data_IF_221242470016
#
_entry.id   IF_221242470016
#
_cell.length_a   1.000
_cell.length_b   1.000
_cell.length_c   1.000
_cell.angle_alpha   90.00
_cell.angle_beta   90.00
_cell.angle_gamma   90.00
#
_symmetry.space_group_name_H-M   'P 1'
#
loop_
_entity.id
_entity.type
_entity.pdbx_description
1 polymer ?
#
# COMPACT_ATOMS: atom_id res chain seq x y z
N UNK A 1 -24.57 31.20 28.17
CA UNK A 1 -23.94 30.95 27.04
C UNK A 1 -22.41 30.62 27.28
N UNK A 2 -22.14 29.29 27.48
CA UNK A 2 -20.72 28.72 27.71
C UNK A 2 -20.01 29.02 26.85
N UNK A 3 -19.05 29.33 26.46
CA UNK A 3 -18.08 29.36 25.25
C UNK A 3 -17.55 27.62 24.96
N UNK A 4 -17.22 27.71 23.66
CA UNK A 4 -17.28 26.38 22.97
C UNK A 4 -15.92 26.32 23.93
N UNK A 5 -15.48 24.81 24.66
CA UNK A 5 -14.51 24.35 24.92
C UNK A 5 -12.70 24.48 24.16
N UNK A 6 -11.89 25.08 24.29
CA UNK A 6 -11.23 25.20 23.35
C UNK A 6 -10.45 23.84 23.47
N UNK A 7 -10.93 22.81 21.88
CA UNK A 7 -10.18 21.74 21.60
C UNK A 7 -8.57 21.65 21.85
N UNK A 8 -7.98 21.58 22.83
CA UNK A 8 -6.71 21.05 23.47
C UNK A 8 -6.27 20.28 21.99
N UNK A 9 -5.44 20.73 21.31
CA UNK A 9 -4.84 20.41 20.34
C UNK A 9 -3.61 19.86 20.88
N UNK A 10 -3.02 18.41 20.76
CA UNK A 10 -2.12 17.67 20.91
C UNK A 10 -0.70 18.60 19.88
N UNK A 11 0.52 19.05 20.63
CA UNK A 11 1.43 19.40 19.77
C UNK A 11 1.83 18.47 19.03
N UNK A 12 1.87 18.99 17.70
CA UNK A 12 2.41 18.14 16.24
C UNK A 12 3.90 18.46 16.21
N UNK A 13 4.67 17.38 15.56
CA UNK A 13 6.25 17.90 14.64
C UNK A 13 5.88 17.24 13.02
N UNK A 14 6.63 18.08 12.51
CA UNK A 14 6.69 17.43 10.88
C UNK A 14 7.52 16.45 10.94
N UNK A 15 7.41 15.55 10.56
CA UNK A 15 7.84 14.01 10.13
C UNK A 15 8.40 13.20 8.91
N UNK A 16 9.09 13.21 8.17
CA UNK A 16 9.19 13.08 6.56
C UNK A 16 9.62 11.74 6.69
N UNK A 17 8.39 11.03 5.85
CA UNK A 17 8.32 9.65 5.38
C UNK A 17 8.40 9.39 4.23
N UNK A 18 9.87 8.25 3.88
CA UNK A 18 9.95 7.98 2.30
C UNK A 18 8.82 6.72 1.93
N UNK A 19 8.06 7.07 1.28
CA UNK A 19 7.30 5.28 0.91
C UNK A 19 7.52 4.68 -0.43
N UNK A 20 7.69 3.38 -0.48
CA UNK A 20 8.30 2.80 -1.63
C UNK A 20 7.34 1.64 -1.05
N UNK A 21 6.89 0.88 -2.42
CA UNK A 21 6.34 -0.64 -2.62
C UNK A 21 6.70 -1.31 -3.54
N UNK A 22 6.59 -2.39 -4.16
CA UNK A 22 6.82 -2.69 -5.44
C UNK A 22 8.43 -2.82 -5.97
N UNK A 23 9.48 -3.52 -5.05
CA UNK A 23 10.32 -3.37 -5.67
C UNK A 23 11.41 -4.25 -6.15
N UNK A 24 10.45 -5.45 -6.07
CA UNK A 24 10.90 -6.61 -7.25
C UNK A 24 12.34 -7.12 -7.21
N UNK A 25 12.75 -7.24 -6.37
CA UNK A 25 14.23 -7.05 -5.86
C UNK A 25 15.56 -6.04 -6.06
N UNK A 26 14.82 -4.81 -6.45
CA UNK A 26 15.23 -3.75 -6.77
C UNK A 26 15.67 -3.01 -5.80
N UNK A 27 16.74 -2.30 -5.10
CA UNK A 27 17.49 -1.32 -4.17
C UNK A 27 17.47 -0.49 -4.70
N UNK A 28 16.28 1.18 -5.16
CA UNK A 28 16.51 2.26 -5.46
C UNK A 28 17.09 3.30 -4.23
N UNK A 29 18.25 4.02 -5.03
CA UNK A 29 18.55 5.00 -4.29
C UNK A 29 17.32 5.97 -3.37
N UNK A 30 17.42 5.74 -2.21
CA UNK A 30 16.16 6.74 -1.41
C UNK A 30 16.59 8.34 -1.32
N UNK A 31 15.63 9.47 -1.06
CA UNK A 31 16.08 10.39 -0.49
C UNK A 31 15.56 10.30 1.61
N UNK A 32 16.88 11.84 1.83
CA UNK A 32 16.63 11.88 3.03
C UNK A 32 15.66 11.91 4.21
N UNK A 33 14.89 10.68 4.85
CA UNK A 33 13.61 10.84 5.47
C UNK A 33 13.68 10.60 7.17
N UNK A 34 12.60 10.79 7.67
CA UNK A 34 13.01 10.16 9.85
C UNK A 34 12.63 8.88 9.00
N UNK A 35 11.17 8.27 8.66
CA UNK A 35 11.10 7.09 8.51
C UNK A 35 11.05 6.74 7.03
N UNK A 36 11.75 4.79 7.47
CA UNK A 36 11.21 4.32 5.31
C UNK A 36 10.05 3.53 5.94
N UNK A 37 9.08 3.51 4.49
CA UNK A 37 7.71 2.78 4.73
C UNK A 37 8.16 1.63 3.47
N UNK A 38 8.15 0.65 3.48
CA UNK A 38 7.97 -0.46 2.32
C UNK A 38 6.22 -1.60 2.32
N UNK A 39 5.83 -1.09 1.14
CA UNK A 39 4.24 -1.06 1.33
C UNK A 39 4.38 -2.88 0.62
N UNK A 40 4.83 -3.88 0.94
CA UNK A 40 5.07 -5.21 0.39
C UNK A 40 5.65 -5.57 -1.16
N UNK A 41 5.90 -6.81 -1.65
CA UNK A 41 6.49 -7.08 -2.82
C UNK A 41 8.36 -6.37 -2.66
N UNK A 42 9.17 -6.69 -1.97
CA UNK A 42 9.95 -6.69 -1.68
C UNK A 42 11.00 -7.66 -2.99
N UNK A 43 10.25 -8.82 -3.34
CA UNK A 43 11.24 -9.82 -4.08
C UNK A 43 10.36 -9.88 -5.33
N UNK A 44 11.04 -10.57 -6.07
CA UNK A 44 10.48 -11.54 -7.29
C UNK A 44 8.86 -12.36 -6.76
N UNK A 45 9.55 -13.44 -6.34
CA UNK A 45 9.16 -14.84 -5.32
C UNK A 45 9.02 -15.46 -4.09
N UNK A 46 10.35 -14.43 -3.53
CA UNK A 46 9.92 -14.86 -1.81
C UNK A 46 11.28 -15.65 -1.46
N UNK A 47 11.92 -16.04 -2.39
CA UNK A 47 13.41 -16.77 -2.21
C UNK A 47 14.22 -16.46 -1.19
N UNK A 48 14.76 -17.02 -0.24
CA UNK A 48 15.71 -17.03 1.04
C UNK A 48 16.45 -15.75 0.36
N UNK A 49 17.26 -16.10 -0.57
CA UNK A 49 18.49 -14.93 -1.55
C UNK A 49 18.18 -13.75 -1.37
N UNK A 50 16.81 -13.87 -1.78
CA UNK A 50 16.14 -12.12 -2.82
C UNK A 50 15.84 -11.51 -1.27
N UNK A 51 14.85 -12.46 -0.27
CA UNK A 51 14.60 -11.71 1.16
C UNK A 51 15.64 -11.25 1.69
N UNK A 52 16.53 -12.48 1.69
CA UNK A 52 18.26 -11.46 2.17
C UNK A 52 18.87 -10.46 2.12
N UNK A 53 18.60 -10.00 0.29
CA UNK A 53 19.16 -9.59 -0.12
C UNK A 53 18.31 -7.94 0.00
N UNK A 54 16.90 -7.63 -0.18
CA UNK A 54 16.47 -6.95 0.41
C UNK A 54 16.47 -6.29 1.75
N UNK A 55 16.24 -7.57 3.22
CA UNK A 55 16.30 -7.09 4.06
C UNK A 55 17.62 -6.37 4.68
N UNK A 56 19.36 -6.76 3.75
CA UNK A 56 20.14 -6.47 4.05
C UNK A 56 20.15 -5.17 3.49
N UNK A 57 19.61 -4.43 2.14
CA UNK A 57 19.73 -3.65 1.53
C UNK A 57 18.74 -2.70 2.77
N UNK A 58 17.60 -2.88 2.98
CA UNK A 58 16.95 -1.62 3.74
C UNK A 58 17.35 -1.74 5.45
N UNK A 59 17.93 -2.43 6.06
CA UNK A 59 18.57 -2.25 7.02
C UNK A 59 19.75 -1.32 7.15
N UNK A 60 20.39 -0.89 6.02
CA UNK A 60 22.02 -0.01 5.99
C UNK A 60 21.34 1.05 5.57
N UNK A 61 19.80 1.33 5.81
CA UNK A 61 19.04 2.96 4.77
C UNK A 61 19.47 3.52 6.09
N UNK A 62 19.96 5.05 6.17
CA UNK A 62 19.59 5.35 7.24
C UNK A 62 18.50 6.78 7.49
N UNK A 63 17.53 5.83 8.22
CA UNK A 63 16.27 5.78 8.42
C UNK A 63 16.33 5.82 9.61
N UNK A 64 15.65 6.72 10.90
CA UNK A 64 15.09 6.43 12.60
C UNK A 64 14.40 4.97 12.26
N UNK A 65 13.15 4.89 11.66
CA UNK A 65 12.26 3.67 12.11
C UNK A 65 12.21 2.79 10.25
N UNK A 66 12.13 2.40 10.25
CA UNK A 66 12.23 1.37 8.77
C UNK A 66 10.47 0.32 9.07
N UNK A 67 9.51 0.54 8.46
CA UNK A 67 8.55 -0.07 8.10
C UNK A 67 8.14 -1.13 7.42
N UNK A 68 8.37 -2.49 7.51
CA UNK A 68 8.21 -3.64 5.96
C UNK A 68 7.01 -4.56 6.25
N UNK A 69 5.94 -4.17 4.97
CA UNK A 69 5.14 -5.34 5.36
C UNK A 69 5.58 -6.26 4.01
N UNK A 70 4.42 -7.38 3.83
CA UNK A 70 5.11 -8.36 2.77
C UNK A 70 3.95 -7.95 1.48
N UNK A 71 3.91 -8.53 0.24
CA UNK A 71 3.35 -8.63 -0.29
C UNK A 71 2.87 -10.13 -0.93
N UNK A 72 2.45 -9.93 -2.33
CA UNK A 72 2.33 -11.42 -3.15
C UNK A 72 3.00 -11.77 -3.54
N UNK A 73 4.13 -11.14 -3.97
CA UNK A 73 5.32 -11.71 -4.30
C UNK A 73 6.44 -12.26 -3.40
N UNK A 74 6.28 -12.00 -2.06
CA UNK A 74 6.84 -12.46 -1.19
C UNK A 74 6.38 -13.94 -0.64
N UNK A 75 6.59 -14.68 -1.21
CA UNK A 75 5.81 -16.10 -1.88
C UNK A 75 6.09 -16.83 -0.19
N UNK A 76 7.74 -17.42 0.47
CA UNK A 76 7.79 -18.18 1.30
C UNK A 76 7.38 -17.46 2.87
N UNK A 77 7.24 -15.91 2.87
CA UNK A 77 6.53 -15.60 3.70
C UNK A 77 5.33 -16.11 4.10
N UNK A 78 4.29 -16.25 3.59
CA UNK A 78 3.00 -16.75 4.08
C UNK A 78 3.23 -18.12 3.84
N UNK A 79 3.68 -18.85 4.56
CA UNK A 79 3.75 -20.02 5.03
C UNK A 79 2.72 -21.65 4.69
N UNK A 80 1.59 -21.16 4.81
CA UNK A 80 0.43 -21.46 4.33
C UNK A 80 0.31 -22.02 2.93
N UNK A 81 0.76 -20.75 2.15
CA UNK A 81 0.52 -20.85 0.58
C UNK A 81 1.97 -21.58 -0.09
N UNK A 82 2.92 -21.06 0.96
CA UNK A 82 4.29 -21.62 0.43
C UNK A 82 3.95 -23.38 0.33
N UNK A 83 3.94 -23.77 1.46
CA UNK A 83 3.73 -25.15 1.83
C UNK A 83 2.77 -25.84 0.57
N UNK A 84 1.48 -25.33 0.36
CA UNK A 84 0.73 -26.24 -0.80
C UNK A 84 0.99 -25.93 -1.98
N UNK A 85 2.19 -24.77 -2.55
CA UNK A 85 2.23 -24.50 -3.63
C UNK A 85 3.43 -24.61 -3.98
N UNK A 86 4.59 -24.79 -3.16
CA UNK A 86 5.89 -25.21 -3.57
C UNK A 86 5.96 -26.22 -4.70
N UNK A 87 5.71 -26.67 -5.38
CA UNK A 87 5.74 -27.45 -6.21
C UNK A 87 5.39 -26.79 -7.64
N UNK A 88 4.84 -25.76 -7.48
CA UNK A 88 4.15 -24.46 -8.49
C UNK A 88 5.37 -23.49 -9.04
N UNK A 89 6.30 -23.39 -8.03
CA UNK A 89 7.23 -22.12 -8.06
C UNK A 89 8.54 -22.78 -8.21
N UNK A 90 9.55 -21.94 -9.29
CA UNK A 90 11.33 -22.38 -9.37
C UNK A 90 12.10 -21.58 -8.59
N UNK A 91 12.94 -22.06 -7.72
CA UNK A 91 13.59 -21.44 -6.64
C UNK A 91 14.90 -21.80 -6.98
N UNK A 92 16.69 -21.14 -7.00
CA UNK A 92 17.51 -22.24 -7.07
C UNK A 92 18.15 -23.15 -6.26
N UNK A 93 17.10 -23.33 -4.91
CA UNK A 93 17.13 -24.25 -4.25
C UNK A 93 16.04 -24.37 -3.32
N UNK A 94 16.36 -25.67 -2.38
CA UNK A 94 15.21 -25.81 -1.46
C UNK A 94 14.81 -24.43 -0.62
N UNK A 95 13.60 -23.91 -0.20
CA UNK A 95 13.36 -22.77 0.72
C UNK A 95 13.02 -23.22 2.36
N UNK A 96 13.29 -22.53 3.07
CA UNK A 96 12.54 -22.93 4.21
C UNK A 96 11.70 -21.58 4.61
N UNK A 97 10.25 -21.50 5.19
CA UNK A 97 9.94 -20.39 5.17
C UNK A 97 10.17 -19.80 6.24
N UNK A 98 10.62 -20.71 7.64
CA UNK A 98 10.66 -20.10 9.21
C UNK A 98 12.11 -19.47 8.75
N UNK A 99 12.92 -20.17 7.90
CA UNK A 99 13.88 -19.43 8.12
C UNK A 99 14.14 -17.83 6.95
N UNK A 100 13.42 -17.95 6.62
CA UNK A 100 13.27 -16.50 5.58
C UNK A 100 12.21 -15.55 6.63
N UNK A 101 11.43 -16.20 6.96
CA UNK A 101 10.62 -14.80 7.75
C UNK A 101 11.42 -14.61 9.39
N UNK A 102 12.23 -15.25 9.60
CA UNK A 102 13.11 -15.18 10.77
C UNK A 102 14.34 -13.91 10.44
N UNK A 103 14.31 -13.46 9.02
CA UNK A 103 15.38 -11.91 8.24
C UNK A 103 14.62 -11.01 8.32
N UNK A 104 13.41 -11.19 8.76
CA UNK A 104 12.54 -9.95 9.28
C UNK A 104 11.95 -9.71 10.37
N UNK A 105 11.57 -10.59 10.51
CA UNK A 105 10.90 -10.85 12.63
C UNK A 105 11.91 -10.37 13.31
N UNK A 106 13.21 -10.75 13.12
CA UNK A 106 14.40 -10.68 14.24
C UNK A 106 15.34 -9.43 13.75
N UNK A 107 15.00 -8.80 12.76
CA UNK A 107 15.70 -7.39 12.40
C UNK A 107 15.68 -6.81 13.49
N UNK A 108 16.75 -6.19 14.05
CA UNK A 108 16.80 -4.78 14.67
C UNK A 108 16.53 -3.68 14.93
N UNK A 109 16.01 -3.94 13.01
CA UNK A 109 16.43 -2.75 12.48
C UNK A 109 15.20 -1.91 11.53
N UNK A 110 14.34 -2.94 11.68
CA UNK A 110 13.25 -3.37 10.71
C UNK A 110 12.01 -3.66 12.23
N UNK A 111 11.13 -3.12 11.92
CA UNK A 111 9.56 -3.20 12.00
C UNK A 111 8.69 -3.84 11.48
N UNK A 112 9.06 -5.41 11.24
CA UNK A 112 7.84 -6.29 10.29
C UNK A 112 6.73 -6.23 10.49
N UNK A 113 5.60 -5.93 9.70
CA UNK A 113 4.12 -5.97 10.50
C UNK A 113 3.24 -7.14 9.64
N UNK A 114 2.50 -7.76 9.91
CA UNK A 114 1.55 -8.55 9.31
C UNK A 114 0.60 -8.49 9.94
N UNK A 115 -0.67 -8.05 9.62
CA UNK A 115 -2.00 -7.82 10.32
C UNK A 115 -1.63 -7.32 11.80
N UNK A 116 -0.99 -6.80 11.88
CA UNK A 116 -0.51 -6.12 13.01
C UNK A 116 -0.31 -4.52 13.24
N UNK A 117 -0.61 -3.77 14.51
CA UNK A 117 -0.01 -2.98 14.87
C UNK A 117 1.01 -2.32 15.74
N UNK A 118 1.90 -1.62 15.32
CA UNK A 118 2.96 -1.34 16.16
C UNK A 118 2.31 0.57 16.99
N UNK A 119 3.84 0.69 17.69
CA UNK A 119 3.76 2.15 17.86
C UNK A 119 5.41 2.52 17.76
N UNK A 120 5.37 3.33 17.09
CA UNK A 120 6.63 3.68 16.41
C UNK A 120 6.68 5.50 17.03
N UNK A 121 8.20 5.33 17.61
CA UNK A 121 8.53 6.67 18.52
C UNK A 121 9.79 7.12 17.57
N UNK A 122 9.99 8.69 17.62
CA UNK A 122 11.37 9.00 16.87
C UNK A 122 11.90 9.99 17.75
N UNK A 123 13.32 9.51 18.42
CA UNK A 123 13.88 10.76 18.81
C UNK A 123 13.96 12.33 17.86
N UNK A 124 14.19 12.08 17.08
CA UNK A 124 14.60 13.15 15.96
C UNK A 124 13.80 14.65 15.83
N UNK A 125 12.45 14.02 15.30
CA UNK A 125 11.36 14.82 15.42
C UNK A 125 10.10 14.59 16.93
N UNK A 126 10.77 13.85 17.74
CA UNK A 126 10.17 13.59 19.31
C UNK A 126 8.94 13.20 18.85
N UNK A 127 8.50 12.30 17.80
CA UNK A 127 7.02 12.30 17.19
C UNK A 127 6.77 10.40 18.08
N UNK A 128 5.72 10.63 18.26
CA UNK A 128 5.39 9.36 18.14
C UNK A 128 3.95 9.00 17.46
N UNK A 129 3.75 7.38 16.92
CA UNK A 129 2.09 7.23 16.13
C UNK A 129 2.18 6.07 15.92
N UNK A 130 0.91 5.85 15.98
CA UNK A 130 0.56 3.72 15.69
C UNK A 130 0.67 3.65 13.90
N UNK A 131 1.13 2.70 13.71
CA UNK A 131 0.70 2.29 12.21
C UNK A 131 0.46 0.54 12.36
N UNK A 132 -0.82 0.33 11.52
CA UNK A 132 -0.86 -0.85 11.41
C UNK A 132 -0.58 -1.37 9.74
N UNK A 133 -0.08 -2.61 9.77
CA UNK A 133 0.56 -3.18 8.32
C UNK A 133 0.15 -4.90 8.08
N UNK A 134 -0.23 -4.92 7.06
CA UNK A 134 -1.09 -5.74 6.38
C UNK A 134 -0.69 -6.28 4.79
N UNK A 135 -0.07 -7.71 4.59
CA UNK A 135 0.04 -8.29 3.06
C UNK A 135 -0.95 -8.17 2.39
N UNK A 136 -1.68 -8.60 2.80
CA UNK A 136 -2.98 -9.14 2.65
C UNK A 136 -4.21 -8.66 1.27
N UNK A 137 -4.14 -9.17 -0.06
CA UNK A 137 -4.52 -8.57 -1.24
C UNK A 137 -5.69 -9.36 -1.32
N UNK A 138 -6.96 -9.07 -2.50
CA UNK A 138 -8.16 -9.71 -2.61
C UNK A 138 -7.44 -10.82 -4.03
N UNK A 139 -8.12 -12.10 -3.40
CA UNK A 139 -7.49 -12.84 -4.20
C UNK A 139 -8.63 -12.82 -5.89
N UNK A 140 -8.07 -12.68 -7.35
CA UNK A 140 -9.27 -12.28 -8.22
C UNK A 140 -8.74 -13.58 -9.04
N UNK A 141 -9.74 -13.75 -9.77
CA UNK A 141 -10.42 -15.13 -10.34
C UNK A 141 -9.26 -16.52 -10.78
N UNK A 142 -8.45 -15.11 -11.21
CA UNK A 142 -7.23 -16.13 -12.29
C UNK A 142 -6.00 -15.86 -11.63
N UNK A 143 -5.75 -15.29 -10.73
CA UNK A 143 -4.30 -15.67 -9.54
C UNK A 143 -4.36 -16.06 -8.64
N UNK A 144 -3.50 -17.03 -8.24
CA UNK A 144 -3.36 -17.55 -7.16
C UNK A 144 -2.12 -17.38 -6.41
N UNK A 145 -1.71 -16.61 -5.83
CA UNK A 145 -0.39 -15.59 -4.75
C UNK A 145 -0.46 -15.71 -3.23
N UNK A 146 0.36 -15.17 -2.80
CA UNK A 146 0.28 -15.68 -1.38
C UNK A 146 -0.24 -14.12 -0.75
N UNK A 147 -0.78 -14.55 0.28
CA UNK A 147 -1.39 -13.35 0.95
C UNK A 147 -2.50 -13.15 0.45
N UNK A 148 -3.83 -14.24 0.17
CA UNK A 148 -4.88 -13.81 -0.56
C UNK A 148 -5.96 -14.13 -0.08
N UNK A 149 -7.11 -13.25 0.58
CA UNK A 149 -8.24 -13.19 0.90
C UNK A 149 -9.44 -13.32 -0.18
N UNK A 150 -10.74 -14.21 0.08
CA UNK A 150 -11.72 -14.09 -0.93
C UNK A 150 -12.64 -13.11 -0.25
N UNK A 151 -13.69 -12.87 -1.53
CA UNK A 151 -14.10 -11.50 -1.15
C UNK A 151 -14.56 -11.41 0.12
N UNK A 152 -15.49 -12.76 0.84
CA UNK A 152 -15.85 -12.56 1.95
C UNK A 152 -15.44 -12.59 3.35
N UNK A 153 -14.09 -12.87 3.15
CA UNK A 153 -12.88 -12.73 4.06
C UNK A 153 -12.47 -11.36 4.45
N UNK A 154 -12.73 -10.26 3.63
CA UNK A 154 -11.65 -9.17 3.22
C UNK A 154 -12.72 -8.59 4.74
N UNK A 155 -14.04 -8.72 5.27
CA UNK A 155 -13.89 -7.87 6.55
C UNK A 155 -13.29 -8.14 7.69
N UNK A 156 -13.02 -9.32 7.84
CA UNK A 156 -12.37 -10.02 9.23
C UNK A 156 -10.65 -9.48 8.61
N UNK A 157 -10.36 -9.36 8.09
CA UNK A 157 -9.09 -8.78 7.51
C UNK A 157 -9.10 -7.42 7.98
N UNK A 158 -9.93 -6.69 7.74
CA UNK A 158 -9.59 -4.85 7.54
C UNK A 158 -10.16 -4.34 9.10
N UNK A 159 -11.05 -5.28 9.89
CA UNK A 159 -11.63 -5.11 11.36
C UNK A 159 -10.49 -5.19 11.93
N UNK A 160 -9.46 -5.68 11.77
CA UNK A 160 -7.84 -5.95 13.09
C UNK A 160 -7.65 -4.21 12.91
N UNK A 161 -7.70 -3.61 12.11
CA UNK A 161 -7.24 -1.93 11.65
C UNK A 161 -7.52 -1.42 13.18
N UNK A 162 -7.31 -1.60 14.34
CA UNK A 162 -7.80 -0.61 15.60
C UNK A 162 -8.14 0.89 15.49
N UNK A 163 -9.39 1.57 15.59
CA UNK A 163 -9.60 3.07 15.84
C UNK A 163 -8.65 3.75 16.45
N UNK A 164 -8.21 4.68 15.74
CA UNK A 164 -7.45 5.97 16.06
C UNK A 164 -5.51 5.66 15.59
N UNK A 165 -5.69 4.42 14.68
CA UNK A 165 -4.57 4.35 13.74
C UNK A 165 -3.89 5.65 13.12
N UNK A 166 -2.86 5.82 12.97
CA UNK A 166 -2.33 6.98 12.59
C UNK A 166 -1.93 6.84 11.04
N UNK A 167 -1.79 5.64 10.76
CA UNK A 167 -1.19 5.31 8.80
C UNK A 167 -1.24 3.86 9.15
N UNK A 168 -1.85 3.06 8.22
CA UNK A 168 -2.78 2.06 7.30
C UNK A 168 -1.45 2.14 6.29
N UNK A 169 -0.68 0.70 6.87
CA UNK A 169 -0.11 0.00 5.24
C UNK A 169 -0.35 -1.11 5.03
N UNK A 170 -1.12 -1.58 3.35
CA UNK A 170 -1.59 -1.98 3.14
C UNK A 170 -0.80 -2.34 1.97
N UNK A 171 -0.84 -3.78 1.55
CA UNK A 171 0.38 -3.96 0.18
C UNK A 171 -1.27 -3.34 -1.02
N UNK A 172 -2.52 -3.80 -0.69
CA UNK A 172 -3.90 -3.59 -2.09
C UNK A 172 -3.74 -2.09 -1.73
N UNK A 173 -4.59 -1.70 -2.58
CA UNK A 173 -4.99 -0.17 -2.36
C UNK A 173 -6.69 -0.38 -2.53
N UNK A 174 -7.18 1.02 -1.05
CA UNK A 174 -8.34 1.07 -1.19
C UNK A 174 -9.31 1.08 -2.91
N UNK A 175 -10.38 0.37 -2.99
CA UNK A 175 -10.75 0.74 -4.16
C UNK A 175 -11.63 2.11 -4.55
N UNK A 176 -11.26 2.15 -6.02
CA UNK A 176 -11.09 3.75 -6.43
C UNK A 176 -10.32 4.32 -5.80
N UNK A 177 -9.38 4.60 -5.41
CA UNK A 177 -8.10 5.42 -4.92
C UNK A 177 -7.28 4.79 -5.02
N UNK A 178 -6.41 5.31 -6.22
CA UNK A 178 -4.65 4.94 -6.87
C UNK A 178 -4.80 3.61 -6.56
N UNK A 179 -5.42 3.10 -7.47
CA UNK A 179 -6.11 1.61 -7.78
C UNK A 179 -6.21 1.65 -9.24
N UNK A 180 -5.94 1.84 -10.07
CA UNK A 180 -6.22 2.08 -11.87
C UNK A 180 -5.53 0.54 -12.02
N UNK A 181 -6.24 -0.59 -12.61
CA UNK A 181 -5.23 -1.25 -13.71
C UNK A 181 -4.92 -0.72 -15.09
N UNK A 182 -3.70 -0.97 -15.61
CA UNK A 182 -3.52 -1.00 -16.76
C UNK A 182 -4.42 -1.55 -18.16
N UNK A 183 -5.65 -1.75 -17.77
CA UNK A 183 -6.01 -2.28 -19.04
C UNK A 183 -6.72 -1.73 -20.17
N UNK A 184 -6.64 -1.82 -20.93
CA UNK A 184 -7.11 -0.90 -21.96
C UNK A 184 -8.59 -0.29 -21.43
N UNK A 185 -8.63 0.95 -22.01
CA UNK A 185 -9.64 1.95 -22.02
C UNK A 185 -10.70 1.74 -21.48
N UNK A 186 -11.09 0.72 -20.55
CA UNK A 186 -12.22 0.60 -19.38
C UNK A 186 -11.45 1.28 -18.16
N UNK A 187 -12.12 1.50 -17.21
CA UNK A 187 -11.57 2.69 -16.01
C UNK A 187 -11.59 1.44 -14.83
N UNK A 188 -10.63 0.22 -15.06
CA UNK A 188 -10.97 -1.15 -14.38
C UNK A 188 -10.15 -0.84 -13.03
N UNK A 189 -10.88 -0.71 -12.02
CA UNK A 189 -10.00 -0.51 -10.64
C UNK A 189 -10.19 -1.96 -9.81
N UNK A 190 -9.04 -2.47 -9.25
CA UNK A 190 -8.53 -3.74 -8.55
C UNK A 190 -8.33 -3.18 -6.49
N UNK A 191 -8.86 -2.01 -6.24
CA UNK A 191 -8.46 -2.24 -4.95
C UNK A 191 -9.82 -2.76 -4.41
N UNK A 192 -9.09 -2.49 -3.09
CA UNK A 192 -10.30 -3.17 -2.05
C UNK A 192 -11.84 -2.23 -1.62
N UNK A 193 -12.91 -3.14 -1.76
CA UNK A 193 -14.09 -1.92 -1.26
C UNK A 193 -13.95 -2.10 0.45
N UNK A 194 -13.96 -3.17 0.95
CA UNK A 194 -13.92 -3.21 2.81
C UNK A 194 -12.85 -2.31 3.05
N UNK A 195 -11.75 -2.32 2.81
CA UNK A 195 -10.76 -1.73 3.05
C UNK A 195 -11.11 -0.10 2.91
N UNK A 196 -11.94 0.34 2.46
CA UNK A 196 -12.29 2.08 1.39
C UNK A 196 -13.10 2.09 2.99
N UNK A 197 -14.02 1.40 3.65
CA UNK A 197 -14.92 0.97 3.96
C UNK A 197 -14.51 1.65 5.59
N UNK A 198 -13.32 0.34 5.95
CA UNK A 198 -12.60 0.66 7.20
C UNK A 198 -11.58 1.59 7.00
N UNK A 199 -11.32 2.67 6.10
CA UNK A 199 -10.59 3.54 6.20
C UNK A 199 -11.23 4.66 6.51
N UNK A 200 -12.64 4.74 6.38
CA UNK A 200 -13.75 5.94 6.37
C UNK A 200 -14.19 5.97 7.64
N UNK A 201 -14.01 4.58 8.70
CA UNK A 201 -14.19 4.42 9.55
C UNK A 201 -13.22 4.94 10.53
N UNK A 202 -12.09 4.49 10.69
CA UNK A 202 -10.61 4.49 11.07
C UNK A 202 -10.65 6.22 11.08
N UNK A 203 -10.66 6.15 9.78
CA UNK A 203 -10.05 7.98 9.42
C UNK A 203 -8.45 8.18 9.49
N UNK A 204 -7.42 7.37 9.02
CA UNK A 204 -5.44 7.42 9.63
C UNK A 204 -5.30 9.16 8.83
N UNK A 205 -4.59 9.39 9.04
CA UNK A 205 -3.85 10.15 8.42
C UNK A 205 -3.23 10.15 7.17
N UNK A 206 -3.58 8.89 6.90
CA UNK A 206 -2.28 8.34 5.52
C UNK A 206 -2.47 6.82 5.79
N UNK A 207 -2.94 6.64 4.14
CA UNK A 207 -3.08 5.20 3.75
C UNK A 207 -2.05 4.44 2.94
N UNK A 208 -1.24 3.81 2.89
CA UNK A 208 0.43 3.73 2.19
C UNK A 208 -0.12 2.37 1.80
N UNK A 209 0.08 1.98 0.15
CA UNK A 209 -0.17 0.88 -0.45
C UNK A 209 1.21 1.14 -1.58
N UNK A 210 0.70 -0.42 -2.45
CA UNK A 210 1.70 -0.60 -3.64
C UNK A 210 0.67 -1.61 -4.55
N UNK A 211 1.24 -2.96 -4.77
CA UNK A 211 0.38 -4.17 -5.26
C UNK A 211 0.14 -3.39 -7.49
N UNK A 212 -0.96 -1.91 -7.12
CA UNK A 212 -1.49 -1.86 -8.66
C UNK A 212 -0.11 -0.92 -9.28
N UNK A 213 0.46 -1.23 -9.73
CA UNK A 213 2.04 -0.62 -9.97
C UNK A 213 1.12 0.51 -10.98
N UNK A 214 0.22 0.59 -11.88
CA UNK A 214 -0.32 1.30 -12.63
C UNK A 214 -0.96 2.33 -11.88
N UNK A 215 -1.65 2.46 -10.48
CA UNK A 215 -2.15 3.47 -9.79
C UNK A 215 -1.30 3.79 -8.68
N UNK A 216 0.24 4.34 -9.27
CA UNK A 216 0.81 4.86 -8.44
C UNK A 216 0.67 6.50 -8.45
N UNK A 217 0.44 7.00 -7.32
CA UNK A 217 0.57 8.17 -7.18
C UNK A 217 -0.60 8.32 -5.87
N UNK A 218 -0.93 9.60 -5.67
CA UNK A 218 -1.40 10.39 -4.25
C UNK A 218 -2.61 10.99 -4.51
N UNK A 219 -3.98 10.41 -3.84
CA UNK A 219 -5.04 11.16 -3.33
C UNK A 219 -5.49 11.74 -2.04
N UNK A 220 -5.49 13.01 -1.60
CA UNK A 220 -6.54 13.22 -0.35
C UNK A 220 -7.89 12.94 -0.33
N UNK A 221 -8.80 11.83 0.55
CA UNK A 221 -10.08 11.83 0.62
C UNK A 221 -10.81 12.72 1.45
N UNK A 222 -11.74 13.71 1.38
CA UNK A 222 -12.44 13.63 2.18
C UNK A 222 -13.50 13.53 2.68
N UNK A 223 -13.47 12.88 3.34
CA UNK A 223 -14.99 11.72 3.83
C UNK A 223 -16.11 12.43 4.11
N UNK A 224 -17.31 11.86 4.02
CA UNK A 224 -18.54 12.73 4.06
C UNK A 224 -18.65 12.90 5.83
N UNK A 225 -18.76 13.54 6.73
CA UNK A 225 -19.57 13.71 7.74
C UNK A 225 -21.12 13.64 8.19
N UNK A 226 -21.74 13.04 9.25
CA UNK A 226 -23.05 12.35 9.10
C UNK A 226 -24.34 13.67 9.15
N UNK A 227 -23.76 14.97 9.01
CA UNK A 227 -24.07 16.40 9.81
C UNK A 227 -24.75 16.45 7.73
N UNK A 228 -24.48 15.73 6.77
CA UNK A 228 -24.64 16.38 5.07
C UNK A 228 -25.49 15.39 4.45
N UNK A 229 -25.88 14.02 5.70
CA UNK A 229 -26.90 12.45 4.93
C UNK A 229 -27.87 12.73 5.41
N UNK A 230 -29.15 12.56 4.80
CA UNK A 230 -30.51 12.40 4.88
C UNK A 230 -30.17 10.54 4.68
N UNK A 231 -29.77 9.76 4.73
CA UNK A 231 -30.26 7.87 4.93
C UNK A 231 -29.27 7.30 5.05
N UNK A 232 -29.53 6.53 5.90
CA UNK A 232 -29.13 5.45 6.89
C UNK A 232 -29.54 4.18 5.75
N UNK A 233 -28.66 3.83 5.06
CA UNK A 233 -28.44 2.36 4.73
C UNK A 233 -27.68 2.58 3.52
N UNK A 234 -26.16 2.02 3.90
CA UNK A 234 -25.24 1.85 2.93
C UNK A 234 -25.49 0.37 1.99
N UNK A 235 -25.15 0.05 0.63
CA UNK A 235 -25.16 -1.02 0.42
C UNK A 235 -24.00 -0.93 -0.47
N UNK A 236 -23.68 -2.52 -1.01
CA UNK A 236 -22.04 -2.12 -2.36
C UNK A 236 -22.58 -1.45 -3.47
N UNK A 237 -23.57 -0.82 -3.63
CA UNK A 237 -23.83 0.46 -4.51
C UNK A 237 -23.83 1.87 -4.01
N UNK A 238 -23.02 1.79 -2.96
CA UNK A 238 -22.82 3.29 -2.05
C UNK A 238 -21.43 3.66 -2.08
N UNK A 239 -20.72 2.70 -3.01
CA UNK A 239 -19.18 3.10 -1.99
C UNK A 239 -18.45 4.87 -2.66
N UNK A 240 -19.26 4.98 -3.69
CA UNK A 240 -19.02 6.32 -4.40
C UNK A 240 -19.83 7.37 -3.16
N UNK A 241 -20.64 7.05 -2.26
CA UNK A 241 -20.88 8.02 -1.54
C UNK A 241 -20.33 8.69 0.00
N UNK A 242 -19.65 7.89 0.18
CA UNK A 242 -18.32 7.75 1.54
C UNK A 242 -17.70 9.00 1.31
N UNK A 243 -16.75 9.27 0.26
CA UNK A 243 -16.13 9.88 -0.27
C UNK A 243 -16.59 11.18 -0.45
N UNK A 244 -16.64 12.85 0.04
CA UNK A 244 -17.24 13.91 -0.05
C UNK A 244 -16.14 14.62 -1.26
N UNK A 245 -14.92 14.64 -1.24
CA UNK A 245 -14.53 15.00 -2.22
C UNK A 245 -13.15 14.51 -2.45
N UNK A 246 -12.64 14.29 -4.03
CA UNK A 246 -10.95 14.19 -3.82
C UNK A 246 -10.11 15.15 -4.20
N UNK A 247 -8.82 15.35 -3.62
CA UNK A 247 -7.64 16.82 -4.08
C UNK A 247 -6.95 15.36 -4.61
N UNK A 248 -6.66 15.43 -5.99
CA UNK A 248 -5.45 14.85 -6.27
C UNK A 248 -4.25 15.58 -6.81
N UNK A 249 -2.52 14.83 -6.46
CA UNK A 249 -1.54 15.24 -6.48
C UNK A 249 -0.92 15.23 -8.09
N UNK A 250 -0.10 16.35 -8.60
CA UNK A 250 0.54 16.40 -9.22
C UNK A 250 1.77 16.37 -8.81
N UNK A 251 2.41 14.86 -9.31
CA UNK A 251 3.79 14.71 -9.13
C UNK A 251 4.64 15.85 -9.16
N UNK A 252 5.81 16.41 -8.34
CA UNK A 252 6.18 17.59 -8.85
C UNK A 252 7.84 17.40 -9.45
N UNK A 253 8.06 15.63 -9.32
CA UNK A 253 9.11 14.93 -9.41
C UNK A 253 9.20 14.87 -10.67
N UNK A 254 7.94 14.32 -11.47
CA UNK A 254 7.86 13.88 -12.81
C UNK A 254 8.37 14.22 -13.82
N UNK A 255 9.63 13.02 -14.57
CA UNK A 255 10.25 13.98 -15.46
C UNK A 255 11.64 14.50 -15.04
N UNK A 256 11.53 15.22 -14.08
CA UNK A 256 12.74 15.65 -13.80
C UNK A 256 13.79 15.39 -12.44
N UNK A 257 14.36 16.21 -11.67
CA UNK A 257 15.70 15.71 -10.76
C UNK A 257 14.68 16.42 -8.99
N UNK A 258 13.57 16.77 -9.08
CA UNK A 258 12.98 17.29 -8.10
C UNK A 258 12.35 15.93 -7.11
N UNK A 259 12.32 15.82 -5.61
CA UNK A 259 11.87 15.18 -5.28
C UNK A 259 10.11 14.80 -5.61
N UNK A 260 9.83 13.42 -5.61
CA UNK A 260 8.38 13.30 -5.63
C UNK A 260 7.93 13.57 -4.19
N UNK A 261 7.60 14.74 -3.96
CA UNK A 261 6.96 15.66 -2.61
C UNK A 261 5.92 15.83 -2.48
N UNK A 262 4.63 15.65 -1.43
CA UNK A 262 3.84 15.48 -0.73
C UNK A 262 3.63 16.57 0.59
N UNK A 263 3.27 17.35 0.29
CA UNK A 263 3.86 18.67 1.68
C UNK A 263 2.50 18.66 2.66
N UNK A 264 2.12 17.97 3.50
CA UNK A 264 0.57 17.76 4.14
C UNK A 264 1.20 18.74 5.48
N UNK A 265 2.06 19.73 5.77
CA UNK A 265 2.43 20.20 6.79
C UNK A 265 1.66 21.52 6.15
N UNK A 266 1.56 22.22 4.91
CA UNK A 266 1.45 23.37 4.36
C UNK A 266 -0.23 24.01 4.85
N UNK A 267 -1.17 23.26 4.40
CA UNK A 267 -2.59 23.04 5.22
C UNK A 267 -2.77 23.68 6.40
N UNK A 268 -1.87 22.53 7.47
CA UNK A 268 -1.71 22.46 8.53
C UNK A 268 -1.48 23.97 9.24
N UNK A 269 -0.37 24.67 8.72
CA UNK A 269 -0.31 25.69 8.83
C UNK A 269 -0.83 26.76 8.41
N UNK A 270 -1.40 26.91 6.93
CA UNK A 270 -2.46 28.28 6.86
C UNK A 270 -3.97 28.08 7.85
N UNK A 271 -4.23 26.91 8.47
CA UNK A 271 -5.11 26.85 9.36
C UNK A 271 -4.58 27.58 10.58
N UNK A 272 -3.49 27.44 11.07
CA UNK A 272 -3.12 27.74 12.38
C UNK A 272 -3.06 29.14 12.13
N UNK A 273 -2.58 29.71 10.79
CA UNK A 273 -2.03 30.70 10.86
C UNK A 273 -3.33 31.70 10.53
N UNK A 274 -4.64 31.58 10.35
CA UNK A 274 -5.95 31.84 9.53
C UNK A 274 -5.58 32.82 8.07
N UNK A 275 -4.44 32.62 7.56
CA UNK A 275 -4.31 33.03 6.21
C UNK A 275 -4.64 31.91 5.20
N UNK A 276 -5.39 32.38 4.25
CA UNK A 276 -5.64 32.05 2.87
C UNK A 276 -4.66 32.47 1.85
N UNK A 277 -3.95 31.21 1.90
CA UNK A 277 -2.42 31.58 0.64
C UNK A 277 -2.79 30.82 -0.73
N UNK A 278 -2.72 31.16 -1.64
CA UNK A 278 -2.45 29.86 -2.73
C UNK A 278 -1.22 29.69 -3.27
N UNK A 279 -0.65 28.49 -4.23
CA UNK A 279 0.34 28.50 -4.95
C UNK A 279 1.29 28.12 -3.87
N UNK A 280 1.89 26.52 -4.25
CA UNK A 280 2.58 26.06 -4.47
C UNK A 280 3.05 24.42 -4.32
N UNK A 281 2.89 23.75 -5.09
CA UNK A 281 2.92 21.90 -4.70
C UNK A 281 1.55 21.77 -4.25
N UNK A 282 0.07 22.40 -4.61
CA UNK A 282 -0.73 22.14 -4.15
C UNK A 282 -1.67 20.73 -4.58
N UNK A 283 -2.15 20.37 -4.16
CA UNK A 283 -3.48 19.10 -4.71
C UNK A 283 -4.77 20.11 -5.14
N UNK A 284 -4.41 19.50 -6.14
CA UNK A 284 -5.93 20.06 -7.00
C UNK A 284 -7.09 19.79 -7.16
N UNK A 285 -8.07 20.32 -6.40
CA UNK A 285 -9.47 19.91 -6.01
C UNK A 285 -10.06 20.06 -7.20
N UNK A 286 -10.34 18.67 -7.76
CA UNK A 286 -11.35 18.45 -9.09
C UNK A 286 -12.24 17.50 -8.94
N UNK A 287 -13.71 17.57 -9.45
CA UNK A 287 -14.48 16.26 -9.38
C UNK A 287 -13.97 15.22 -10.25
N UNK A 288 -12.94 15.41 -11.15
CA UNK A 288 -12.45 14.07 -12.24
C UNK A 288 -10.63 14.92 -12.90
N UNK A 289 -9.95 13.60 -12.67
CA UNK A 289 -8.44 14.10 -13.33
C UNK A 289 -8.40 14.75 -14.42
N UNK A 290 -7.42 15.69 -14.77
CA UNK A 290 -6.85 16.31 -15.84
C UNK A 290 -6.85 15.53 -17.36
N UNK A 291 -6.58 14.20 -16.66
CA UNK A 291 -5.91 13.26 -18.10
C UNK A 291 -7.33 12.81 -18.35
N UNK A 292 -8.63 13.30 -17.78
CA UNK A 292 -9.85 12.88 -18.78
C UNK A 292 -10.21 14.02 -19.36
N UNK A 293 -9.95 15.79 -19.16
CA UNK A 293 -10.25 17.06 -20.23
C UNK A 293 -10.08 17.10 -21.35
N UNK A 294 -9.14 16.27 -21.66
CA UNK A 294 -8.54 15.79 -23.21
C UNK A 294 -9.23 15.63 -24.11
N UNK A 295 -10.68 15.85 -24.38
CA UNK A 295 -11.37 15.35 -25.43
C UNK A 295 -12.66 16.39 -26.15
N UNK A 296 -12.37 17.71 -26.03
CA UNK A 296 -13.56 18.56 -26.54
C UNK A 296 -12.61 19.71 -27.17
N UNK A 297 -12.42 19.06 -28.37
CA UNK A 297 -12.12 20.51 -29.64
C UNK A 297 -11.89 19.77 -30.70
N UNK A 298 -12.82 19.15 -31.43
CA UNK A 298 -12.24 19.32 -32.95
C UNK A 298 -12.16 20.18 -34.26
N UNK A 299 -11.52 19.26 -34.99
CA UNK A 299 -12.04 19.86 -36.37
C UNK A 299 -10.34 19.32 -37.04
N UNK A 300 -10.98 19.03 -38.63
CA UNK A 300 -10.95 17.51 -39.51
C UNK A 300 -9.96 17.29 -40.64
N UNK A 301 -9.79 16.37 -40.92
CA UNK A 301 -9.44 15.92 -42.19
C UNK A 301 -7.80 15.90 -42.72
N UNK A 302 -7.29 15.18 -42.97
CA UNK A 302 -6.56 14.86 -44.45
C UNK A 302 -6.43 13.17 -44.74
N UNK A 303 -7.24 12.38 -45.09
CA UNK A 303 -7.17 11.38 -46.26
C UNK A 303 -6.12 10.66 -46.42
N UNK A 304 -6.50 9.16 -46.36
CA UNK A 304 -6.40 8.19 -47.15
C UNK A 304 -4.77 8.01 -47.23
N UNK A 305 -4.18 6.90 -47.46
CA UNK A 305 -4.03 5.43 -48.61
C UNK A 305 -3.38 4.14 -47.92
N UNK A 306 -4.17 3.34 -48.09
CA UNK A 306 -3.85 2.04 -48.10
C UNK A 306 -2.94 1.87 -49.31
N UNK A 307 -1.59 0.56 -48.68
CA UNK A 307 -1.11 -0.18 -49.97
C UNK A 307 -0.53 -1.25 -49.00
N UNK A 308 -1.37 -2.70 -49.59
CA UNK A 308 -0.61 -3.57 -49.32
C UNK A 308 0.02 -4.24 -50.17
N UNK A 309 1.37 -4.81 -49.94
CA UNK A 309 1.76 -5.83 -50.67
C UNK A 309 2.65 -6.79 -50.16
N UNK A 310 2.10 -8.00 -49.67
CA UNK A 310 3.17 -9.08 -49.51
C UNK A 310 4.39 -9.80 -50.46
N UNK A 311 5.38 -9.48 -50.03
CA UNK A 311 6.44 -10.26 -50.79
C UNK A 311 7.82 -10.63 -49.94
N UNK A 312 7.90 -12.20 -50.05
CA UNK A 312 9.03 -12.64 -49.50
C UNK A 312 9.76 -13.70 -50.63
N UNK A 313 11.14 -14.18 -50.69
CA UNK A 313 12.06 -14.06 -49.96
C UNK A 313 13.39 -13.76 -51.30
N UNK A 314 15.08 -14.06 -50.99
CA UNK A 314 15.60 -15.18 -50.21
C UNK A 314 16.74 -15.15 -49.54
N UNK A 315 17.06 -16.08 -48.66
CA UNK A 315 18.36 -16.72 -48.22
C UNK A 315 19.59 -16.37 -48.25
N UNK A 316 20.70 -15.72 -47.65
CA UNK A 316 21.98 -16.35 -47.87
C UNK A 316 22.91 -15.68 -46.71
N UNK A 317 23.69 -17.27 -46.39
CA UNK A 317 24.88 -17.05 -45.23
C UNK A 317 25.60 -15.70 -45.40
N UNK A 318 25.61 -15.17 -44.05
CA UNK A 318 27.49 -15.35 -43.79
C UNK A 318 27.99 -14.79 -41.74
N UNK A 319 27.66 -15.37 -41.16
CA UNK A 319 28.80 -15.35 -40.07
C UNK A 319 29.63 -13.72 -39.64
N UNK A 320 29.17 -13.31 -38.63
CA UNK A 320 30.22 -12.61 -37.52
C UNK A 320 29.62 -12.83 -35.96
N UNK A 321 30.58 -13.60 -35.20
CA UNK A 321 30.45 -13.35 -33.96
C UNK A 321 31.39 -12.44 -33.42
N UNK A 322 31.01 -11.54 -32.46
CA UNK A 322 31.03 -12.24 -31.40
C UNK A 322 29.90 -11.16 -30.42
N UNK A 323 28.94 -12.21 -28.95
CA UNK A 323 28.85 -11.51 -28.27
C UNK A 323 28.61 -12.61 -27.01
N UNK A 324 28.60 -11.28 -26.32
CA UNK A 324 28.44 -11.75 -24.66
C UNK A 324 27.45 -12.91 -23.81
N UNK A 325 28.56 -12.65 -22.75
CA UNK A 325 28.02 -14.41 -22.13
C UNK A 325 26.63 -13.41 -20.93
N UNK A 326 26.12 -14.08 -20.88
CA UNK A 326 24.88 -14.71 -20.00
C UNK A 326 24.28 -13.81 -18.96
N UNK A 327 22.80 -13.04 -19.09
CA UNK A 327 22.16 -12.91 -18.30
C UNK A 327 21.21 -12.15 -18.79
N UNK A 328 20.07 -13.52 -19.59
CA UNK A 328 18.81 -12.56 -20.10
C UNK A 328 18.29 -14.50 -20.39
N UNK A 329 17.56 -14.61 -19.66
CA UNK A 329 17.12 -16.07 -19.41
C UNK A 329 16.03 -16.58 -18.04
N UNK A 330 15.07 -15.61 -17.61
CA UNK A 330 14.62 -15.64 -16.02
C UNK A 330 13.33 -14.55 -16.01
N UNK A 331 13.15 -13.92 -16.99
CA UNK A 331 11.58 -13.61 -17.36
C UNK A 331 10.60 -13.51 -17.88
N UNK A 332 10.93 -14.85 -18.85
CA UNK A 332 9.66 -15.15 -19.91
C UNK A 332 9.24 -16.35 -19.46
N UNK A 333 7.93 -16.36 -19.65
CA UNK A 333 6.69 -17.61 -19.27
C UNK A 333 6.76 -18.24 -17.42
N UNK A 334 5.82 -17.40 -17.26
CA UNK A 334 4.71 -18.44 -16.24
C UNK A 334 3.50 -18.12 -16.72
N UNK A 335 3.03 -18.00 -17.97
CA UNK A 335 1.57 -18.12 -18.26
C UNK A 335 1.12 -19.62 -17.96
N UNK A 336 0.54 -19.76 -17.08
CA UNK A 336 -0.23 -21.19 -17.31
C UNK A 336 -1.63 -21.53 -17.38
N UNK A 337 -1.50 -21.39 -18.73
CA UNK A 337 -2.61 -21.42 -19.58
C UNK A 337 -2.99 -22.94 -20.21
N UNK A 338 -3.40 -23.92 -19.61
CA UNK A 338 -4.18 -25.18 -20.60
C UNK A 338 -5.63 -25.34 -19.71
N UNK A 339 -6.62 -25.25 -21.00
CA UNK A 339 -7.87 -25.55 -20.39
C UNK A 339 -8.47 -27.26 -20.56
N UNK A 340 -9.32 -27.52 -20.54
CA UNK A 340 -10.32 -28.56 -20.64
C UNK A 340 -10.56 -30.04 -20.18
N UNK A 341 -10.81 -30.29 -19.34
CA UNK A 341 -11.93 -32.17 -18.99
C UNK A 341 -11.92 -32.10 -18.00
N UNK A 342 -13.52 -32.10 -17.76
CA UNK A 342 -14.77 -33.25 -17.52
C UNK A 342 -14.51 -33.99 -16.30
N UNK A 343 -14.92 -33.56 -15.24
CA UNK A 343 -16.17 -34.13 -14.55
C UNK A 343 -15.39 -35.51 -13.31
N UNK A 344 -15.58 -35.46 -11.94
CA UNK A 344 -16.86 -36.48 -11.12
C UNK A 344 -17.15 -35.86 -10.02
N UNK A 345 -18.30 -36.33 -9.39
CA UNK A 345 -18.94 -36.03 -8.18
C UNK A 345 -18.52 -37.21 -7.60
N UNK A 346 -17.87 -37.13 -6.15
CA UNK A 346 -18.71 -38.14 -5.14
C UNK A 346 -18.24 -37.02 -3.68
N UNK A 347 -18.94 -37.07 -3.30
CA UNK A 347 -19.65 -36.85 -1.50
C UNK A 347 -18.90 -37.70 -0.31
N UNK A 348 -18.18 -37.39 0.27
CA UNK A 348 -18.18 -37.96 1.54
C UNK A 348 -17.95 -37.25 2.85
N UNK A 349 -18.70 -37.21 4.04
CA UNK A 349 -18.48 -36.61 5.18
C UNK A 349 -17.24 -37.35 6.16
N UNK A 350 -16.53 -36.79 6.22
CA UNK A 350 -16.15 -37.02 8.26
C UNK A 350 -15.00 -36.31 8.34
N UNK A 351 -15.29 -35.61 9.85
CA UNK A 351 -14.72 -35.56 11.08
C UNK A 351 -13.08 -35.83 11.78
N UNK A 352 -13.02 -34.37 12.13
CA UNK A 352 -12.23 -34.53 13.29
C UNK A 352 -10.99 -34.06 13.30
N UNK A 353 -10.84 -33.04 13.90
CA UNK A 353 -9.68 -33.11 15.46
C UNK A 353 -8.22 -31.96 15.19
N UNK A 354 -8.12 -30.96 15.09
CA UNK A 354 -7.36 -29.89 15.53
C UNK A 354 -6.75 -29.80 17.05
N UNK A 355 -6.02 -30.63 17.96
CA UNK A 355 -5.45 -29.90 19.30
C UNK A 355 -4.66 -28.65 19.46
N UNK A 356 -5.62 -27.70 19.63
CA UNK A 356 -4.38 -26.78 20.28
C UNK A 356 -3.57 -27.23 21.15
N UNK A 357 -2.54 -26.54 21.74
CA UNK A 357 -1.85 -26.46 23.11
C UNK A 357 -1.07 -25.21 22.76
N UNK A 358 -1.54 -24.39 23.84
CA UNK A 358 -1.63 -23.61 25.05
C UNK A 358 -0.04 -22.95 24.85
N UNK A 359 0.57 -21.78 24.51
CA UNK A 359 1.36 -21.24 25.72
C UNK A 359 0.51 -20.02 26.75
N UNK A 360 0.47 -20.81 28.15
CA UNK A 360 -0.37 -19.25 29.53
C UNK A 360 0.61 -18.41 29.58
N UNK A 361 0.05 -17.45 29.99
CA UNK A 361 1.33 -16.04 30.14
C UNK A 361 0.31 -14.87 30.39
N UNK A 362 -0.32 -14.09 31.69
CA UNK A 362 -0.67 -13.85 32.48
C UNK A 362 -2.17 -12.89 32.24
N UNK A 363 -3.34 -13.34 32.44
CA UNK A 363 -4.73 -12.45 32.52
C UNK A 363 -4.29 -11.76 33.82
N UNK A 364 -4.56 -10.15 33.29
CA UNK A 364 -4.93 -9.19 34.65
C UNK A 364 -6.21 -8.75 34.14
N UNK A 365 -6.88 -9.01 34.95
CA UNK A 365 -8.49 -8.71 34.58
C UNK A 365 -9.04 -7.28 35.38
N UNK A 366 -9.25 -6.63 33.89
CA UNK A 366 -9.55 -4.87 33.38
C UNK A 366 -11.11 -5.25 33.58
N UNK A 367 -11.95 -5.37 34.39
CA UNK A 367 -13.49 -5.11 34.39
C UNK A 367 -13.85 -3.59 34.68
N UNK A 368 -13.65 -2.91 33.77
CA UNK A 368 -14.04 -1.42 33.67
C UNK A 368 -14.85 -1.28 32.87
N UNK A 369 -16.21 -0.49 32.98
CA UNK A 369 -17.21 -0.12 32.66
C UNK A 369 -16.58 1.34 31.69
N UNK A 370 -16.79 0.89 29.91
CA UNK A 370 -16.53 1.95 28.92
C UNK A 370 -17.22 3.32 29.78
N UNK A 371 -16.96 4.38 29.63
CA UNK A 371 -17.32 5.69 30.39
C UNK A 371 -16.46 6.83 29.89
N UNK A 372 -17.29 7.76 28.35
CA UNK A 372 -16.46 8.91 28.50
C UNK A 372 -16.07 8.77 27.27
N UNK A 373 -16.63 9.59 26.47
CA UNK A 373 -16.50 10.74 24.77
C UNK A 373 -15.10 11.18 25.41
N UNK A 374 -14.36 11.09 24.82
CA UNK A 374 -13.08 11.68 24.20
C UNK A 374 -13.21 12.01 22.71
N UNK A 375 -13.75 13.35 22.62
CA UNK A 375 -13.57 13.55 21.01
C UNK A 375 -12.30 13.90 20.16
N UNK A 376 -11.70 12.80 20.18
CA UNK A 376 -10.68 12.44 19.16
C UNK A 376 -11.15 13.52 17.61
N UNK A 377 -10.44 14.68 17.81
CA UNK A 377 -11.15 15.60 16.69
C UNK A 377 -10.72 14.82 15.24
N UNK A 378 -11.97 14.08 14.96
CA UNK A 378 -12.18 13.41 13.82
C UNK A 378 -11.04 13.52 12.83
N UNK A 379 -10.19 12.85 12.44
CA UNK A 379 -9.65 13.48 10.99
C UNK A 379 -10.04 12.92 10.09
N UNK A 380 -10.92 14.58 9.03
CA UNK A 380 -11.52 14.63 8.75
C UNK A 380 -10.91 14.31 6.86
N UNK A 381 -9.69 13.71 6.65
CA UNK A 381 -9.55 13.14 5.38
C UNK A 381 -8.20 12.48 5.62
N UNK A 382 -8.20 11.32 4.52
CA UNK A 382 -6.83 10.44 4.66
C UNK A 382 -6.21 10.63 3.08
N UNK A 383 -4.88 10.51 3.12
CA UNK A 383 -3.97 10.72 2.27
C UNK A 383 -4.01 9.01 1.74
N UNK A 384 -4.10 8.89 0.75
CA UNK A 384 -3.86 7.28 0.13
C UNK A 384 -2.79 7.49 -0.70
N UNK A 385 -1.66 7.16 -0.61
CA UNK A 385 -0.30 6.83 -1.39
C UNK A 385 -0.25 5.45 -2.04
N UNK A 386 -0.08 5.43 -3.22
CA UNK A 386 0.28 4.07 -4.02
C UNK A 386 1.76 4.47 -3.91
N UNK A 387 2.86 3.97 -3.51
CA UNK A 387 4.08 3.91 -3.89
C UNK A 387 5.29 2.79 -4.72
N UNK A 388 4.12 2.49 -5.55
CA UNK A 388 4.58 1.39 -6.24
C UNK A 388 5.68 1.90 -7.12
N UNK A 389 6.79 0.90 -7.05
CA UNK A 389 8.41 1.48 -7.67
C UNK A 389 8.31 1.18 -8.95
N UNK A 390 7.83 0.08 -9.25
CA UNK A 390 7.78 -0.53 -10.81
C UNK A 390 6.57 0.07 -11.57
N UNK A 391 7.60 0.67 -12.45
CA UNK A 391 5.60 1.46 -13.43
C UNK A 391 5.29 -0.15 -13.79
N UNK A 392 4.16 0.34 -14.93
CA UNK A 392 3.00 -0.34 -15.02
C UNK A 392 3.67 -1.41 -16.31
N UNK A 393 2.79 -2.67 -15.84
CA UNK A 393 3.14 -3.59 -17.19
C UNK A 393 2.42 -3.27 -18.40
N UNK A 394 3.07 -3.31 -19.43
CA UNK A 394 2.72 -2.89 -21.07
C UNK A 394 2.91 -4.72 -21.65
N UNK A 395 2.00 -5.35 -21.88
CA UNK A 395 2.05 -6.69 -22.74
C UNK A 395 3.45 -7.72 -21.69
N UNK A 396 3.00 -7.63 -20.43
CA UNK A 396 3.59 -8.61 -19.73
C UNK A 396 5.32 -7.93 -19.40
N UNK A 397 5.68 -7.01 -19.97
CA UNK A 397 6.51 -6.46 -19.54
C UNK A 397 7.18 -5.11 -18.22
N UNK A 398 7.14 -5.08 -17.84
CA UNK A 398 7.74 -3.50 -16.52
C UNK A 398 8.38 -2.81 -17.51
N UNK A 399 7.02 -1.51 -17.60
CA UNK A 399 7.76 -0.24 -18.16
C UNK A 399 8.25 0.68 -17.16
N UNK A 400 9.63 1.35 -16.89
CA UNK A 400 10.38 2.12 -15.96
C UNK A 400 10.04 1.97 -14.93
N UNK A 401 10.50 3.23 -14.09
CA UNK A 401 10.58 2.65 -12.00
C UNK A 401 10.15 4.53 -12.40
N UNK A 402 9.31 4.25 -10.64
CA UNK A 402 9.13 5.20 -10.23
C UNK A 402 10.13 5.81 -9.13
N UNK A 403 9.72 6.99 -9.00
CA UNK A 403 10.44 7.62 -7.49
C UNK A 403 9.74 7.11 -6.61
N UNK A 404 10.69 7.17 -5.30
CA UNK A 404 10.04 6.84 -4.00
C UNK A 404 8.99 8.35 -3.67
N UNK A 405 8.17 8.27 -2.85
CA UNK A 405 7.24 9.26 -2.85
C UNK A 405 7.76 9.32 -1.67
N UNK A 406 7.87 11.32 -1.08
CA UNK A 406 8.48 11.43 -0.11
C UNK A 406 6.99 12.11 0.68
N UNK A 407 6.52 12.37 1.53
CA UNK A 407 5.60 12.98 2.47
C UNK A 407 5.99 13.16 3.94
N UNK A 408 5.86 14.60 4.08
CA UNK A 408 6.00 15.69 4.82
C UNK A 408 4.93 15.72 5.86
N UNK A 409 4.72 15.22 7.18
CA UNK A 409 3.03 15.17 7.60
C UNK A 409 3.58 15.47 9.27
N UNK A 410 2.50 15.74 9.45
CA UNK A 410 2.55 16.62 10.89
C UNK A 410 1.66 15.60 12.12
N UNK A 411 2.77 14.89 12.90
CA UNK A 411 2.62 13.55 13.89
C UNK A 411 2.51 14.31 15.62
N UNK A 412 1.79 13.47 16.17
CA UNK A 412 1.71 14.23 17.79
C UNK A 412 3.56 13.79 18.26
N UNK A 413 4.01 14.88 19.30
CA UNK A 413 5.08 15.18 19.75
C UNK A 413 5.27 13.83 21.33
N UNK A 414 6.06 13.24 21.72
CA UNK A 414 6.28 12.34 22.62
C UNK A 414 6.24 13.33 23.94
N UNK A 415 5.40 12.96 25.01
CA UNK A 415 4.88 13.59 25.87
C UNK A 415 4.04 15.01 26.11
N UNK A 416 2.69 14.79 25.35
CA UNK A 416 1.98 15.09 25.32
C UNK A 416 0.59 15.02 25.86
N UNK A 417 0.82 14.00 27.17
CA UNK A 417 -0.28 13.38 27.95
C UNK A 417 0.08 13.79 29.53
N UNK A 418 -0.68 14.83 29.69
CA UNK A 418 -0.91 14.22 31.57
C UNK A 418 -1.10 13.02 31.57
N UNK A 419 -0.10 12.27 31.46
CA UNK A 419 -0.13 10.78 32.53
C UNK A 419 0.22 11.23 33.66
N UNK A 420 -0.33 11.53 34.32
CA UNK A 420 -0.46 11.91 35.60
C UNK A 420 1.03 11.37 36.50
N UNK A 421 1.53 11.93 36.57
CA UNK A 421 2.91 11.14 38.17
C UNK A 421 2.40 10.14 38.29
N UNK A 422 2.83 9.20 38.04
CA UNK A 422 2.77 7.79 38.94
C UNK A 422 4.06 7.78 39.89
N UNK A 423 3.92 8.36 41.22
CA UNK A 423 4.60 8.46 42.42
C UNK A 423 5.44 7.49 42.57
N UNK A 424 6.44 7.54 42.51
CA UNK A 424 7.67 6.30 42.98
C UNK A 424 7.14 6.76 44.38
N UNK A 425 6.20 5.01 44.94
CA UNK A 425 6.40 4.33 46.20
C UNK A 425 7.52 3.55 46.31
N UNK A 426 8.55 4.10 47.60
CA UNK A 426 9.75 3.45 47.81
C UNK A 426 9.41 1.82 47.93
#
# INVERSE_FOLDING_TARGET
>A
MSAPAAVSTRPTRKTRIVCISDTHNQTPKLPRGDVLIHAGDLTNQGSYSELKKAVEWISRQDFQAKIVIAGNHDITLDKPFFSKNQGSWKWPGDQDSTACRRLLVESESITYLENTTATVGLEGPRTWFTVFGSPCTPRHTQANWAFQYTPEGAEEVWDRISPGTDIVVTHTPPKGHCDRAAKDLKDEREGCPALLRRLEEIRPKLSICGHIHSGRGVQTLQWRTEKTSPLHQATESNIGSLVESVDFWNDPGISNKKLSLVDLTIRSRSLRAGRGLGGHASLTRQSVPDSLQGRIRGQPDASLMQDETWHQPPSGDENLNPTSSLTAGALENNEALWGGGAEDQVLSNVGHGCPYEATQGVEQDWRGTPCVDTEVARIERTTVVNAAYLGPRIAGKTVGYNKPIVVDVELPVRGSRDDGEVADVE
#
